data_IF_513469230458
#
_entry.id   IF_513469230458
#
_cell.length_a   1.000
_cell.length_b   1.000
_cell.length_c   1.000
_cell.angle_alpha   90.00
_cell.angle_beta   90.00
_cell.angle_gamma   90.00
#
_symmetry.space_group_name_H-M   'P 1'
#
loop_
_entity.id
_entity.type
_entity.pdbx_description
1 polymer ?
#
# COMPACT_ATOMS: atom_id res chain seq x y z
N UNK A 1 -0.84 7.81 -10.13
CA UNK A 1 -0.13 7.60 -8.30
C UNK A 1 1.20 6.89 -9.05
N UNK A 2 1.95 7.89 -7.93
CA UNK A 2 3.06 7.08 -8.19
C UNK A 2 3.74 5.65 -6.98
N UNK A 3 4.87 4.99 -7.12
CA UNK A 3 4.97 3.80 -6.06
C UNK A 3 4.76 4.39 -4.29
N UNK A 4 5.61 5.86 -4.25
CA UNK A 4 5.63 6.11 -2.82
C UNK A 4 4.43 6.40 -2.27
N UNK A 5 3.65 7.02 -3.92
CA UNK A 5 1.67 6.83 -3.33
C UNK A 5 0.93 5.74 -2.29
N UNK A 6 1.43 4.89 -3.49
CA UNK A 6 0.91 3.45 -3.39
C UNK A 6 1.17 2.96 -2.06
N UNK A 7 2.30 2.52 -1.83
CA UNK A 7 3.03 2.33 -0.64
C UNK A 7 2.70 2.92 0.42
N UNK A 8 2.27 3.88 0.76
CA UNK A 8 1.93 4.84 1.42
C UNK A 8 -0.31 4.35 1.57
N UNK A 9 -1.10 4.34 0.71
CA UNK A 9 -1.45 4.03 0.38
C UNK A 9 -2.38 2.37 1.25
N UNK A 10 -1.45 1.56 0.80
CA UNK A 10 -1.56 0.00 1.74
C UNK A 10 -1.27 0.17 3.20
N UNK A 11 -0.03 0.92 3.28
CA UNK A 11 0.21 1.36 4.38
C UNK A 11 -0.78 1.69 5.51
N UNK A 12 -1.48 2.68 4.93
CA UNK A 12 -2.98 3.09 5.55
C UNK A 12 -3.98 2.04 5.89
N UNK A 13 -4.20 1.51 4.77
CA UNK A 13 -4.97 0.51 4.93
C UNK A 13 -4.79 -0.84 5.65
N UNK A 14 -3.65 -1.22 5.63
CA UNK A 14 -2.97 -2.31 6.87
C UNK A 14 -3.02 -1.19 8.21
N UNK A 15 -2.77 -0.71 7.97
CA UNK A 15 -3.28 0.43 9.94
C UNK A 15 -4.83 0.54 10.31
N UNK A 16 -5.79 0.10 9.15
CA UNK A 16 -7.39 0.26 9.65
C UNK A 16 -7.45 -1.10 10.00
N UNK A 17 -8.94 -1.14 10.94
CA UNK A 17 -9.75 -2.36 11.12
C UNK A 17 -10.07 -3.14 9.85
N UNK A 18 -9.63 -4.31 9.83
CA UNK A 18 -9.79 -5.31 8.69
C UNK A 18 -11.49 -5.60 8.29
N UNK A 19 -11.76 -4.95 6.99
CA UNK A 19 -12.65 -5.18 6.38
C UNK A 19 -13.60 -6.03 5.84
N UNK A 20 -13.94 -6.72 6.35
CA UNK A 20 -14.03 -8.49 5.26
C UNK A 20 -14.75 -8.30 3.90
N UNK A 21 -15.53 -7.19 3.66
CA UNK A 21 -16.67 -7.30 2.09
C UNK A 21 -15.77 -5.62 1.35
N UNK A 22 -15.23 -4.66 2.18
CA UNK A 22 -14.82 -3.80 1.85
C UNK A 22 -13.17 -3.75 1.63
N UNK A 23 -12.64 -4.95 1.66
CA UNK A 23 -11.26 -4.68 1.53
C UNK A 23 -11.09 -4.68 0.13
N UNK A 24 -11.52 -5.74 -0.75
CA UNK A 24 -11.26 -5.57 -2.40
C UNK A 24 -11.09 -4.44 -2.74
N UNK A 25 -11.84 -3.55 -2.34
CA UNK A 25 -12.43 -2.80 -3.32
C UNK A 25 -11.15 -1.63 -2.51
N UNK A 26 -11.25 -1.35 -1.31
CA UNK A 26 -9.88 -0.39 -0.64
C UNK A 26 -8.71 -0.65 -0.94
N UNK A 27 -7.88 -2.07 -1.23
CA UNK A 27 -7.21 -2.32 -1.88
C UNK A 27 -6.59 -1.81 -3.39
N UNK A 28 -7.95 -2.03 -4.30
CA UNK A 28 -8.29 -1.79 -5.74
C UNK A 28 -8.07 -0.19 -6.12
N UNK A 29 -8.37 0.58 -4.78
CA UNK A 29 -8.14 2.15 -4.51
C UNK A 29 -7.19 2.32 -4.65
N UNK A 30 -6.35 1.55 -3.83
CA UNK A 30 -4.84 2.09 -3.23
C UNK A 30 -4.01 2.23 -5.24
N UNK A 31 -4.28 1.74 -5.86
CA UNK A 31 -3.57 1.73 -7.17
C UNK A 31 -4.13 2.73 -8.18
N UNK A 32 -5.51 3.49 -7.77
CA UNK A 32 -6.00 4.68 -8.51
C UNK A 32 -6.88 3.88 -9.33
N UNK A 33 -7.85 2.76 -8.70
CA UNK A 33 -9.22 2.29 -9.34
C UNK A 33 -9.90 3.67 -9.13
N UNK A 34 -10.49 4.35 -10.01
CA UNK A 34 -12.30 5.36 -10.09
C UNK A 34 -13.29 4.52 -9.33
N UNK A 35 -13.66 5.23 -8.71
CA UNK A 35 -14.88 5.15 -7.93
C UNK A 35 -16.19 4.86 -8.46
N UNK A 36 -16.10 5.15 -10.18
CA UNK A 36 -17.25 4.56 -11.05
C UNK A 36 -17.13 2.65 -11.46
N UNK A 37 -15.51 2.48 -11.28
CA UNK A 37 -14.98 1.09 -12.04
C UNK A 37 -15.37 0.31 -10.66
N UNK A 38 -15.08 0.87 -9.73
CA UNK A 38 -14.99 0.33 -7.93
C UNK A 38 -16.73 -0.21 -8.09
N UNK A 39 -17.35 0.97 -8.26
CA UNK A 39 -19.21 0.76 -7.95
C UNK A 39 -19.80 -0.90 -9.13
N UNK A 40 -19.15 -0.27 -9.59
CA UNK A 40 -19.70 -1.48 -10.82
C UNK A 40 -18.86 -2.70 -10.50
N UNK A 41 -17.73 -2.76 -9.72
CA UNK A 41 -17.17 -4.22 -9.46
C UNK A 41 -18.20 -4.56 -8.06
N UNK A 42 -18.40 -4.00 -7.13
CA UNK A 42 -19.42 -4.12 -5.91
C UNK A 42 -20.57 -4.39 -6.56
N UNK A 43 -21.14 -3.53 -7.40
CA UNK A 43 -22.55 -4.48 -8.22
C UNK A 43 -22.84 -5.30 -8.70
N UNK A 44 -21.60 -5.94 -9.31
CA UNK A 44 -21.46 -7.19 -9.55
C UNK A 44 -21.72 -7.29 -11.13
N UNK A 45 -21.89 -5.41 -11.62
CA UNK A 45 -21.92 -5.62 -13.45
C UNK A 45 -20.42 -5.75 -14.09
N UNK A 46 -19.31 -5.67 -13.13
CA UNK A 46 -17.84 -5.90 -13.69
C UNK A 46 -17.75 -6.92 -12.92
N UNK A 47 -17.81 -7.59 -11.83
CA UNK A 47 -17.57 -8.46 -11.68
C UNK A 47 -17.98 -9.73 -11.87
N UNK A 48 -17.33 -11.02 -12.36
CA UNK A 48 -17.41 -12.25 -12.79
C UNK A 48 -17.12 -12.83 -12.46
N UNK A 49 -16.30 -13.03 -11.26
CA UNK A 49 -15.78 -14.12 -9.94
C UNK A 49 -16.75 -15.12 -10.26
N UNK A 50 -16.53 -16.25 -9.98
CA UNK A 50 -16.98 -17.69 -9.48
C UNK A 50 -16.52 -18.07 -8.65
N UNK A 51 -15.46 -17.85 -7.32
CA UNK A 51 -14.92 -17.60 -6.33
C UNK A 51 -16.12 -17.07 -5.14
N UNK A 52 -16.04 -17.54 -3.96
CA UNK A 52 -17.14 -17.02 -3.02
C UNK A 52 -16.41 -15.64 -2.75
N UNK A 53 -16.85 -14.41 -1.92
CA UNK A 53 -16.45 -13.33 -1.67
C UNK A 53 -15.38 -12.83 -2.96
N UNK A 54 -15.22 -13.16 -4.04
CA UNK A 54 -14.56 -13.12 -5.12
C UNK A 54 -14.82 -11.90 -5.79
N UNK A 55 -13.68 -10.89 -6.12
CA UNK A 55 -13.77 -9.63 -6.60
C UNK A 55 -12.82 -9.94 -8.23
N UNK A 56 -13.44 -10.11 -9.08
CA UNK A 56 -12.37 -10.43 -10.55
C UNK A 56 -12.72 -8.99 -11.43
N UNK A 57 -11.47 -8.14 -11.33
CA UNK A 57 -11.18 -7.07 -12.15
C UNK A 57 -10.46 -7.69 -13.53
N UNK A 58 -10.89 -7.63 -14.70
CA UNK A 58 -10.37 -8.46 -15.69
C UNK A 58 -8.98 -7.13 -16.12
N UNK A 59 -8.44 -8.28 -16.93
CA UNK A 59 -6.99 -8.14 -17.06
C UNK A 59 -5.77 -7.78 -16.35
N UNK A 60 -6.25 -7.71 -14.76
CA UNK A 60 -5.89 -7.33 -13.65
C UNK A 60 -5.28 -8.04 -12.33
N UNK A 61 -6.41 -8.97 -12.04
CA UNK A 61 -6.49 -9.19 -10.59
C UNK A 61 -7.89 -10.17 -9.85
N UNK A 62 -7.84 -11.34 -9.66
CA UNK A 62 -8.97 -11.86 -8.87
C UNK A 62 -8.50 -11.96 -7.66
N UNK A 63 -9.26 -11.21 -6.59
CA UNK A 63 -9.01 -11.52 -5.48
C UNK A 63 -10.33 -12.04 -4.57
N UNK A 64 -10.05 -12.58 -3.68
CA UNK A 64 -11.15 -13.19 -2.26
C UNK A 64 -10.88 -13.01 -1.06
N UNK A 65 -11.77 -12.31 -0.25
CA UNK A 65 -11.53 -12.60 1.07
C UNK A 65 -11.90 -13.83 1.60
N UNK A 66 -11.66 -14.58 2.78
CA UNK A 66 -12.10 -15.97 3.26
C UNK A 66 -12.05 -15.69 4.84
N UNK A 67 -12.23 -17.08 5.15
CA UNK A 67 -12.21 -17.02 6.78
C UNK A 67 -11.09 -17.60 7.01
N UNK A 68 -10.92 -17.21 8.36
CA UNK A 68 -9.41 -17.32 9.32
C UNK A 68 -8.90 -18.58 9.23
N UNK A 69 -7.54 -18.75 8.91
CA UNK A 69 -7.47 -20.30 8.17
C UNK A 69 -7.83 -20.75 6.83
N UNK A 70 -8.15 -19.90 6.04
CA UNK A 70 -8.83 -20.49 4.45
C UNK A 70 -7.70 -20.23 3.62
N UNK A 71 -7.01 -19.28 3.55
CA UNK A 71 -6.41 -18.11 3.12
C UNK A 71 -5.74 -19.09 1.70
N UNK A 72 -4.66 -20.32 2.33
CA UNK A 72 -4.02 -20.72 1.11
C UNK A 72 -4.84 -21.59 0.45
N UNK A 73 -6.65 -22.41 0.65
CA UNK A 73 -7.33 -22.64 -0.11
C UNK A 73 -7.98 -21.98 -0.65
N UNK A 74 -8.13 -20.75 -0.71
CA UNK A 74 -9.45 -19.71 -1.04
C UNK A 74 -8.61 -19.45 -2.55
N UNK A 75 -6.63 -19.01 -2.28
CA UNK A 75 -5.61 -18.81 -3.14
C UNK A 75 -5.82 -20.06 -4.36
N UNK A 76 -5.95 -21.31 -3.83
CA UNK A 76 -5.55 -22.07 -4.80
C UNK A 76 -7.09 -22.07 -5.46
N UNK A 77 -8.46 -21.95 -4.89
CA UNK A 77 -9.60 -21.72 -5.38
C UNK A 77 -9.59 -20.31 -6.87
N UNK A 78 -9.13 -19.33 -6.37
CA UNK A 78 -8.63 -18.36 -7.78
C UNK A 78 -7.62 -18.87 -8.36
N UNK A 79 -6.78 -19.63 -8.05
CA UNK A 79 -5.74 -19.84 -9.20
C UNK A 79 -6.11 -20.43 -9.77
N UNK A 80 -7.16 -21.66 -9.87
CA UNK A 80 -7.93 -22.48 -10.75
C UNK A 80 -9.30 -22.35 -11.14
N UNK A 81 -9.28 -21.50 -10.91
CA UNK A 81 -10.56 -20.26 -11.59
C UNK A 81 -10.89 -20.36 -13.11
N UNK A 82 -12.00 -20.56 -13.68
CA UNK A 82 -11.81 -20.51 -14.96
C UNK A 82 -12.21 -18.94 -15.70
N UNK A 83 -12.93 -18.20 -14.78
CA UNK A 83 -13.50 -16.74 -14.46
C UNK A 83 -11.86 -16.38 -14.35
N UNK A 84 -10.95 -16.53 -13.61
CA UNK A 84 -9.19 -15.91 -14.01
C UNK A 84 -8.86 -16.28 -14.94
N UNK A 85 -9.19 -17.00 -15.44
CA UNK A 85 -8.09 -17.56 -17.04
C UNK A 85 -8.79 -16.90 -17.97
N UNK A 86 -10.06 -16.82 -17.99
CA UNK A 86 -11.25 -16.35 -19.85
C UNK A 86 -10.64 -14.59 -18.94
N UNK A 87 -10.67 -14.45 -17.93
CA UNK A 87 -10.99 -12.64 -17.57
C UNK A 87 -9.15 -12.10 -18.00
N UNK A 88 -8.09 -13.36 -17.62
CA UNK A 88 -6.56 -12.96 -18.14
C UNK A 88 -6.11 -12.33 -16.74
N UNK A 89 -6.60 -12.47 -15.56
CA UNK A 89 -6.14 -11.83 -14.59
C UNK A 89 -4.70 -12.52 -14.30
N UNK A 90 -3.26 -11.67 -14.76
CA UNK A 90 -2.45 -12.46 -14.19
C UNK A 90 -1.91 -12.33 -12.64
N UNK A 91 -2.72 -11.36 -11.85
CA UNK A 91 -2.46 -12.33 -10.07
C UNK A 91 -3.58 -12.52 -9.56
N UNK A 92 -3.65 -13.17 -8.72
CA UNK A 92 -4.37 -13.61 -7.37
C UNK A 92 -3.88 -13.17 -6.48
N UNK A 93 -4.82 -12.86 -5.62
CA UNK A 93 -5.01 -12.87 -4.05
C UNK A 93 -6.18 -13.01 -3.40
N UNK A 94 -5.55 -13.93 -2.10
CA UNK A 94 -6.54 -14.29 -0.94
C UNK A 94 -6.31 -13.58 0.46
N UNK A 95 -6.99 -13.54 1.36
CA UNK A 95 -6.79 -12.51 2.84
C UNK A 95 -7.97 -12.76 3.44
N UNK A 96 -7.43 -13.27 5.11
CA UNK A 96 -8.42 -13.63 5.83
C UNK A 96 -8.62 -12.69 7.26
N UNK A 97 -7.57 -11.46 6.49
CA UNK A 97 -7.43 -10.39 7.52
C UNK A 97 -6.17 -10.16 8.77
N UNK A 98 -5.95 -11.53 8.72
CA UNK A 98 -4.76 -11.86 9.40
C UNK A 98 -3.36 -12.49 8.34
N UNK A 99 -3.72 -12.89 7.49
CA UNK A 99 -2.59 -13.57 6.59
C UNK A 99 -2.82 -13.21 5.12
N UNK A 100 -2.11 -12.97 4.16
CA UNK A 100 -2.65 -13.08 2.67
C UNK A 100 -1.26 -13.35 1.55
N UNK A 101 -2.01 -13.57 1.47
CA UNK A 101 -1.14 -14.99 0.13
C UNK A 101 -1.69 -13.91 -1.06
N UNK A 102 -0.74 -13.83 -2.32
CA UNK A 102 -0.69 -13.58 -3.75
C UNK A 102 0.12 -14.65 -4.13
N UNK A 103 -0.55 -14.49 -6.00
CA UNK A 103 0.53 -14.98 -6.52
C UNK A 103 0.19 -14.71 -8.21
N UNK A 104 1.64 -14.27 -8.64
CA UNK A 104 1.39 -13.97 -10.38
C UNK A 104 1.47 -15.40 -11.10
N UNK A 105 -0.28 -15.75 -11.37
CA UNK A 105 -0.05 -16.88 -12.63
C UNK A 105 0.63 -17.42 -13.38
N UNK A 106 1.09 -16.07 -14.11
CA UNK A 106 1.83 -15.89 -15.40
C UNK A 106 3.36 -16.22 -14.77
N UNK A 107 3.89 -15.75 -13.83
CA UNK A 107 5.31 -15.77 -13.68
C UNK A 107 5.61 -16.74 -12.51
N UNK A 108 4.63 -17.46 -11.84
CA UNK A 108 4.81 -17.90 -10.67
C UNK A 108 5.37 -17.32 -9.40
N UNK A 109 5.58 -16.10 -9.25
CA UNK A 109 6.03 -15.04 -8.42
C UNK A 109 5.02 -15.14 -7.51
N UNK A 110 5.18 -15.31 -5.81
CA UNK A 110 4.42 -15.22 -5.13
C UNK A 110 4.91 -14.33 -3.85
N UNK A 111 3.94 -13.89 -2.71
CA UNK A 111 3.81 -13.15 -1.53
C UNK A 111 3.24 -13.72 -0.75
N UNK A 112 3.70 -14.26 0.26
CA UNK A 112 2.80 -14.55 1.76
C UNK A 112 3.26 -13.60 2.64
N UNK A 113 2.62 -13.13 3.38
CA UNK A 113 2.75 -12.33 4.88
C UNK A 113 1.73 -12.33 5.72
N UNK A 114 1.74 -12.16 6.94
CA UNK A 114 1.09 -10.93 7.67
C UNK A 114 0.50 -9.96 6.78
N UNK A 115 -0.93 -9.98 7.41
CA UNK A 115 -1.80 -8.73 6.45
C UNK A 115 -1.07 -7.38 6.99
N UNK A 116 -0.71 -7.01 8.14
CA UNK A 116 -0.23 -5.80 8.64
C UNK A 116 0.93 -5.40 7.88
N UNK A 117 1.81 -7.09 7.26
CA UNK A 117 3.34 -6.64 6.84
C UNK A 117 3.16 -6.82 5.46
N UNK A 118 2.13 -6.72 4.45
CA UNK A 118 1.65 -6.52 3.24
C UNK A 118 2.45 -5.49 2.20
N UNK A 119 2.19 -4.64 3.07
CA UNK A 119 2.76 -3.32 2.83
C UNK A 119 4.28 -3.67 1.96
N UNK A 120 4.76 -4.23 2.97
CA UNK A 120 6.28 -4.03 2.58
C UNK A 120 6.81 -4.89 1.32
N UNK A 121 5.44 -5.73 0.64
CA UNK A 121 5.91 -6.38 -0.70
C UNK A 121 4.47 -5.61 -1.93
N UNK A 122 4.55 -4.31 -1.63
CA UNK A 122 3.91 -3.31 -2.63
C UNK A 122 4.18 -3.50 -3.95
N UNK A 123 5.56 -3.46 -3.82
CA UNK A 123 6.37 -3.51 -5.43
C UNK A 123 6.10 -5.08 -6.45
N UNK A 124 5.67 -6.36 -5.70
CA UNK A 124 4.66 -7.25 -6.19
C UNK A 124 3.11 -6.43 -7.36
N UNK A 125 2.53 -5.83 -6.47
CA UNK A 125 1.39 -5.15 -6.77
C UNK A 125 1.24 -4.43 -7.84
N UNK A 126 2.26 -3.04 -7.91
CA UNK A 126 2.68 -1.97 -8.99
C UNK A 126 1.89 -2.05 -10.62
N UNK A 127 2.12 -3.57 -11.17
CA UNK A 127 1.31 -3.61 -12.47
C UNK A 127 -0.06 -3.15 -12.38
N UNK A 128 -1.00 -3.09 -10.98
CA UNK A 128 -2.16 -2.83 -10.66
C UNK A 128 -1.91 -1.38 -11.45
N UNK A 129 -1.50 -0.77 -10.86
CA UNK A 129 -1.34 0.87 -11.53
C UNK A 129 -0.58 0.90 -12.94
N UNK A 130 -0.74 0.07 -13.48
CA UNK A 130 0.01 0.15 -14.67
C UNK A 130 1.47 0.69 -14.83
N UNK A 131 2.70 0.39 -13.74
CA UNK A 131 3.92 0.57 -13.39
C UNK A 131 4.95 -0.73 -13.63
N UNK A 132 5.85 -0.42 -14.77
CA UNK A 132 6.56 -1.34 -14.80
C UNK A 132 7.72 -1.34 -13.37
N UNK A 133 7.58 -2.32 -12.69
CA UNK A 133 8.46 -2.44 -11.71
C UNK A 133 10.32 -2.93 -11.70
N UNK A 134 10.32 -2.33 -11.67
CA UNK A 134 12.15 -2.39 -11.70
C UNK A 134 12.75 -2.54 -10.75
N UNK A 135 14.07 -3.52 -11.01
CA UNK A 135 15.04 -4.02 -9.64
C UNK A 135 15.16 -2.88 -8.27
N UNK A 136 15.43 -1.43 -8.84
CA UNK A 136 14.82 -0.36 -7.91
C UNK A 136 13.99 -0.53 -7.04
N UNK A 137 13.21 -0.47 -7.41
CA UNK A 137 11.68 -0.50 -6.88
C UNK A 137 11.54 -1.40 -5.46
N UNK A 138 11.81 -2.64 -6.28
CA UNK A 138 11.92 -4.00 -5.06
C UNK A 138 12.56 -4.09 -4.31
N UNK A 139 13.95 -3.91 -4.19
CA UNK A 139 15.22 -4.22 -3.48
C UNK A 139 15.56 -2.48 -2.42
N UNK A 140 14.34 -1.49 -2.51
CA UNK A 140 14.09 -0.84 -1.32
C UNK A 140 13.28 -0.54 -1.10
N UNK A 141 12.32 -1.56 -0.48
CA UNK A 141 10.73 -1.00 0.43
C UNK A 141 10.95 0.17 1.75
N UNK A 142 12.29 -0.19 2.32
CA UNK A 142 12.82 0.82 3.02
C UNK A 142 12.82 2.50 3.24
N UNK A 143 14.04 2.70 2.08
CA UNK A 143 13.72 4.09 1.74
C UNK A 143 12.57 4.21 0.98
N UNK A 144 11.86 3.82 -0.06
CA UNK A 144 10.63 4.35 -0.01
C UNK A 144 9.33 5.00 0.83
N UNK A 145 9.36 3.68 1.65
CA UNK A 145 8.83 4.12 3.26
C UNK A 145 9.15 5.16 3.86
N UNK A 146 10.90 5.51 3.81
CA UNK A 146 11.11 6.29 4.49
C UNK A 146 10.56 7.80 3.91
N UNK A 147 10.27 7.73 2.37
CA UNK A 147 10.04 8.90 1.65
C UNK A 147 8.86 9.37 1.97
N UNK A 148 7.95 7.86 2.01
CA UNK A 148 6.62 8.49 1.96
C UNK A 148 6.07 9.03 3.87
N UNK A 149 6.79 8.55 4.24
CA UNK A 149 6.55 9.13 5.66
C UNK A 149 7.01 10.57 5.93
N UNK A 150 7.76 10.68 5.23
CA UNK A 150 8.44 12.05 5.24
C UNK A 150 7.41 13.20 4.19
N UNK A 151 6.92 12.46 3.45
CA UNK A 151 6.29 13.17 2.22
C UNK A 151 4.66 13.32 3.36
N UNK A 152 3.83 12.69 4.19
CA UNK A 152 3.11 12.52 4.62
C UNK A 152 2.88 13.98 5.64
N UNK A 153 4.40 13.48 6.35
CA UNK A 153 5.12 15.17 7.54
C UNK A 153 4.67 16.01 6.90
N UNK A 154 5.35 16.20 5.62
CA UNK A 154 4.81 17.32 5.01
C UNK A 154 3.64 18.32 4.61
N UNK A 155 3.03 17.01 4.10
CA UNK A 155 1.66 17.46 4.12
C UNK A 155 0.69 17.87 5.21
N UNK A 156 0.59 16.45 6.34
CA UNK A 156 0.29 17.15 7.60
C UNK A 156 0.67 18.82 8.17
N UNK A 157 1.98 19.30 7.74
CA UNK A 157 2.41 20.17 8.96
C UNK A 157 1.95 21.56 7.48
N UNK A 158 1.42 21.00 6.40
CA UNK A 158 0.65 22.17 5.27
C UNK A 158 -0.89 22.46 5.78
N UNK A 159 -1.50 21.22 6.15
CA UNK A 159 -2.59 20.79 6.99
C UNK A 159 -2.95 22.15 8.09
N UNK A 160 -1.97 22.05 9.04
CA UNK A 160 -2.16 22.55 10.41
C UNK A 160 -0.89 24.50 9.92
N UNK A 161 -0.79 24.42 8.79
CA UNK A 161 0.14 25.62 8.79
C UNK A 161 -0.31 26.20 7.27
N UNK A 162 -1.46 26.20 6.69
CA UNK A 162 -1.75 26.61 5.32
C UNK A 162 -1.01 27.40 4.58
N UNK A 163 -1.16 28.63 5.01
CA UNK A 163 -0.31 29.69 4.49
C UNK A 163 1.42 29.28 4.23
N UNK A 164 2.14 28.24 4.79
CA UNK A 164 3.16 27.95 4.59
C UNK A 164 3.85 27.50 3.04
N UNK A 165 2.40 26.63 2.71
CA UNK A 165 2.43 26.34 1.47
C UNK A 165 2.34 27.76 0.37
N UNK A 166 2.57 28.96 0.04
CA UNK A 166 2.06 30.07 -0.29
C UNK A 166 3.32 29.87 -1.17
N UNK A 167 3.83 30.65 -2.14
CA UNK A 167 4.79 31.10 -2.75
C UNK A 167 5.71 31.31 -2.14
N UNK A 168 5.69 32.97 -1.27
CA UNK A 168 6.37 33.56 -0.05
C UNK A 168 6.60 32.48 1.12
N UNK A 169 6.41 31.64 1.54
CA UNK A 169 6.40 30.94 2.87
C UNK A 169 6.75 29.43 2.28
N UNK A 170 7.31 28.87 1.13
CA UNK A 170 7.60 27.75 0.79
C UNK A 170 9.24 27.40 0.55
N UNK A 171 9.91 28.41 1.02
CA UNK A 171 10.83 28.77 1.78
C UNK A 171 11.18 28.32 3.26
N UNK A 172 10.28 28.98 4.09
CA UNK A 172 10.63 28.06 5.29
C UNK A 172 9.67 27.26 5.36
N UNK A 173 9.02 26.33 4.58
CA UNK A 173 8.70 24.84 5.08
C UNK A 173 9.61 24.06 4.53
N UNK A 174 10.26 24.10 3.46
CA UNK A 174 11.76 23.22 3.15
C UNK A 174 12.81 23.55 4.12
N UNK A 175 12.92 24.93 4.55
CA UNK A 175 14.13 24.83 5.48
C UNK A 175 13.38 23.95 6.54
N UNK A 176 12.32 23.81 6.97
CA UNK A 176 11.69 23.39 8.30
C UNK A 176 12.02 21.61 8.11
N UNK A 177 11.51 20.61 6.98
CA UNK A 177 12.08 20.04 6.52
C UNK A 177 13.30 19.95 6.64
N UNK A 178 14.07 20.53 5.75
CA UNK A 178 15.49 20.02 5.88
C UNK A 178 15.96 20.16 7.09
N UNK A 179 15.52 20.98 8.04
CA UNK A 179 16.45 20.51 9.69
C UNK A 179 15.50 19.57 10.41
N UNK A 180 14.31 19.09 9.94
CA UNK A 180 14.07 17.92 10.17
C UNK A 180 14.79 16.28 10.01
N UNK A 181 14.74 16.23 8.64
CA UNK A 181 16.08 15.73 7.95
C UNK A 181 16.99 15.40 8.54
N UNK A 182 17.74 16.47 9.05
CA UNK A 182 18.98 16.48 9.62
C UNK A 182 19.10 15.97 11.00
N UNK A 183 17.84 16.25 11.53
CA UNK A 183 17.80 16.14 13.12
C UNK A 183 17.46 14.19 13.08
N UNK A 184 16.99 13.87 12.56
CA UNK A 184 16.61 12.24 12.20
C UNK A 184 17.98 11.48 11.90
N UNK A 185 18.40 11.84 10.75
CA UNK A 185 20.16 11.59 10.06
C UNK A 185 21.09 11.78 11.91
N UNK A 186 20.59 12.54 12.58
CA UNK A 186 22.04 13.42 13.16
C UNK A 186 21.97 12.55 14.80
N UNK A 187 20.58 11.91 15.11
CA UNK A 187 20.43 11.07 15.96
C UNK A 187 20.76 9.43 15.57
N UNK A 188 20.67 9.27 14.63
CA UNK A 188 20.86 7.78 14.09
C UNK A 188 22.43 7.70 13.44
N UNK A 189 22.96 8.82 13.58
CA UNK A 189 25.12 8.50 13.22
C UNK A 189 25.37 8.75 14.44
N UNK A 190 24.83 9.26 15.68
CA UNK A 190 25.27 9.53 16.68
C UNK A 190 26.48 11.20 16.22
N UNK A 191 26.24 12.02 15.64
CA UNK A 191 25.58 13.40 15.36
C UNK A 191 25.79 14.15 16.95
N UNK A 192 24.07 13.61 17.26
CA UNK A 192 23.87 13.79 18.49
C UNK A 192 24.49 12.83 19.60
N UNK A 193 25.14 13.82 21.03
CA UNK A 193 25.55 12.87 22.04
C UNK A 193 24.50 12.16 22.92
N UNK A 194 23.88 11.99 22.47
CA UNK A 194 23.10 10.78 22.93
C UNK A 194 22.11 10.19 22.10
N UNK A 195 21.36 9.17 22.10
CA UNK A 195 20.67 8.16 21.40
C UNK A 195 19.41 8.74 21.70
N UNK A 196 18.57 8.85 20.30
CA UNK A 196 16.77 9.25 20.96
C UNK A 196 17.13 10.41 20.77
N UNK A 197 18.32 11.30 21.12
CA UNK A 197 17.79 12.75 21.47
C UNK A 197 17.16 13.80 20.98
N UNK A 198 16.51 13.50 19.84
CA UNK A 198 16.12 14.47 18.98
C UNK A 198 14.30 14.34 19.13
N UNK A 199 14.05 12.69 19.06
CA UNK A 199 13.18 11.87 19.50
C UNK A 199 12.51 12.29 20.96
N UNK A 200 13.59 11.82 21.61
CA UNK A 200 12.94 12.34 22.95
C UNK A 200 12.39 13.86 23.05
N UNK A 201 13.50 14.65 22.69
CA UNK A 201 12.87 15.91 23.25
C UNK A 201 11.46 16.49 22.18
N UNK A 202 11.06 16.12 21.47
CA UNK A 202 10.09 16.43 20.60
C UNK A 202 8.64 15.29 21.35
N UNK A 203 8.57 14.41 22.02
CA UNK A 203 8.07 13.66 22.41
C UNK A 203 8.17 14.23 24.21
N UNK A 204 8.73 15.24 24.64
CA UNK A 204 8.95 16.30 26.01
C UNK A 204 7.47 17.19 25.60
N UNK A 205 7.28 17.69 24.43
CA UNK A 205 6.66 18.92 24.18
C UNK A 205 5.31 18.69 23.91
N UNK A 206 4.71 17.30 24.25
CA UNK A 206 2.97 16.91 24.28
C UNK A 206 2.52 16.85 25.24
#
# INVERSE_FOLDING_TARGET
MNPVEIEQALSDLAEQPFEFVEFPFQFLECFGNKPTTLKKLRSGASNKSDVEHGVLQRSNIHLATCAVGEVGKTLQGLRNSSATTKAKAPLVLATDGHELQAENVVTSETVASDYKDFPDHFGFFLPLAGIATTAEIRNNPIDIKATGRLNRLYVELLKHNEDWGSADRRHDMNQFMTRLIFCFFAEDTGIFQRDNMFTQSVHKKS
#
